data_IF_606346017521
#
_entry.id   IF_606346017521
#
_cell.length_a   1.000
_cell.length_b   1.000
_cell.length_c   1.000
_cell.angle_alpha   90.00
_cell.angle_beta   90.00
_cell.angle_gamma   90.00
#
_symmetry.space_group_name_H-M   'P 1'
#
loop_
_entity.id
_entity.type
_entity.pdbx_description
1 polymer ?
#
# COMPACT_ATOMS: atom_id res chain seq x y z
N UNK A 1 18.35 2.42 5.85
CA UNK A 1 17.47 0.54 6.22
C UNK A 1 16.45 0.39 4.61
N UNK A 2 16.91 -0.28 4.11
CA UNK A 2 16.41 -0.98 3.37
C UNK A 2 14.84 -1.68 3.73
N UNK A 3 13.58 -1.42 2.80
CA UNK A 3 12.30 -2.05 3.42
C UNK A 3 12.10 -3.13 2.93
N UNK A 4 12.32 -4.61 3.33
CA UNK A 4 12.90 -5.84 3.17
C UNK A 4 10.58 -6.40 3.17
N UNK A 5 10.38 -7.35 2.20
CA UNK A 5 9.08 -8.24 2.45
C UNK A 5 8.58 -8.30 3.84
N UNK A 6 9.51 -9.12 4.63
CA UNK A 6 8.63 -9.47 5.90
C UNK A 6 8.64 -8.27 6.76
N UNK A 7 9.35 -6.90 6.66
CA UNK A 7 9.10 -5.44 6.94
C UNK A 7 7.56 -5.06 6.76
N UNK A 8 7.62 -5.28 5.13
CA UNK A 8 5.91 -4.96 4.84
C UNK A 8 5.24 -5.98 5.39
N UNK A 9 4.96 -7.01 5.75
CA UNK A 9 4.07 -8.28 6.11
C UNK A 9 4.12 -7.63 7.69
N UNK A 10 4.63 -7.30 8.52
CA UNK A 10 4.69 -6.79 9.72
C UNK A 10 4.16 -5.94 9.84
N UNK A 11 4.33 -4.65 8.90
CA UNK A 11 3.13 -3.21 8.83
C UNK A 11 2.07 -4.14 8.03
N UNK A 12 2.12 -4.36 7.88
CA UNK A 12 0.27 -5.16 7.24
C UNK A 12 -0.26 -5.49 8.05
N UNK A 13 0.63 -6.46 9.49
CA UNK A 13 0.27 -7.21 10.50
C UNK A 13 -0.42 -6.27 11.40
N UNK A 14 0.44 -5.37 11.75
CA UNK A 14 0.48 -4.11 12.68
C UNK A 14 -0.92 -3.25 12.07
N UNK A 15 -1.07 -2.83 10.85
CA UNK A 15 -2.06 -2.66 10.58
C UNK A 15 -3.79 -2.80 10.26
N UNK A 16 -3.32 -4.60 10.36
CA UNK A 16 -4.78 -5.34 10.73
C UNK A 16 -5.04 -5.08 12.73
N UNK A 17 -3.79 -5.76 12.77
CA UNK A 17 -4.18 -5.48 14.25
C UNK A 17 -4.96 -4.16 15.36
N UNK A 18 -4.34 -3.21 14.36
CA UNK A 18 -4.99 -1.55 14.60
C UNK A 18 -6.46 -1.70 14.46
N UNK A 19 -7.03 -2.00 13.65
CA UNK A 19 -8.35 -2.10 12.29
C UNK A 19 -8.92 -3.13 13.34
N UNK A 20 -8.45 -4.41 13.93
CA UNK A 20 -9.43 -4.90 14.78
C UNK A 20 -9.55 -4.76 15.86
N UNK A 21 -8.83 -3.87 16.86
CA UNK A 21 -8.75 -3.59 18.26
C UNK A 21 -9.50 -1.85 17.42
N UNK A 22 -9.39 -1.43 16.64
CA UNK A 22 -10.84 -0.44 15.72
C UNK A 22 -11.98 -0.50 15.83
N UNK A 23 -11.99 -1.70 15.77
CA UNK A 23 -13.42 -2.26 15.51
C UNK A 23 -14.39 -2.84 16.29
N UNK A 24 -13.40 -2.65 17.94
CA UNK A 24 -14.46 -3.36 18.94
C UNK A 24 -14.64 -1.93 19.69
N UNK A 25 -14.60 -0.86 19.05
CA UNK A 25 -15.53 0.40 19.46
C UNK A 25 -16.74 0.00 20.10
N UNK A 26 -17.33 0.53 21.05
CA UNK A 26 -18.60 0.04 21.49
C UNK A 26 -19.80 0.27 20.37
N UNK A 27 -19.49 1.66 19.77
CA UNK A 27 -20.33 1.83 18.58
C UNK A 27 -20.64 1.01 16.77
N UNK A 28 -19.50 0.59 16.84
CA UNK A 28 -19.10 -0.69 16.18
C UNK A 28 -19.96 -1.93 16.26
N UNK A 29 -19.90 -2.09 17.71
CA UNK A 29 -20.41 -3.38 18.16
C UNK A 29 -22.33 -3.29 18.74
N UNK A 30 -22.95 -2.09 17.71
CA UNK A 30 -24.23 -1.79 17.60
C UNK A 30 -24.71 -1.06 16.43
N UNK A 31 -25.91 -0.85 16.32
CA UNK A 31 -26.92 -0.15 15.24
C UNK A 31 -25.77 1.24 14.68
N UNK A 32 -24.81 1.97 15.37
CA UNK A 32 -24.05 2.91 14.51
C UNK A 32 -23.30 2.19 13.66
N UNK A 33 -23.21 0.82 13.77
CA UNK A 33 -22.38 -0.02 12.59
C UNK A 33 -22.72 -0.19 11.22
N UNK A 34 -24.35 0.21 11.23
CA UNK A 34 -24.80 -0.48 10.17
C UNK A 34 -25.46 1.06 9.69
N UNK A 35 -26.26 2.19 10.97
CA UNK A 35 -26.34 3.26 10.10
C UNK A 35 -25.28 4.19 10.15
N UNK A 36 -24.32 4.65 10.86
CA UNK A 36 -22.88 5.45 10.31
C UNK A 36 -21.98 4.60 9.55
N UNK A 37 -21.96 3.62 9.23
CA UNK A 37 -21.14 3.14 8.66
C UNK A 37 -21.01 2.64 7.00
N UNK A 38 -22.08 1.40 7.65
CA UNK A 38 -22.28 0.44 5.83
C UNK A 38 -23.36 1.40 5.43
N UNK A 39 -24.60 1.95 5.94
CA UNK A 39 -25.55 2.42 5.24
C UNK A 39 -25.46 3.21 4.05
N UNK A 40 -24.36 4.97 4.70
CA UNK A 40 -24.28 5.59 3.66
C UNK A 40 -23.37 5.13 2.55
N UNK A 41 -22.50 4.20 2.51
CA UNK A 41 -21.88 3.57 1.46
C UNK A 41 -23.25 3.58 0.07
N UNK A 42 -24.00 3.16 0.59
CA UNK A 42 -25.09 2.63 -0.40
C UNK A 42 -25.65 3.70 -1.52
N UNK A 43 -25.20 5.00 -1.31
CA UNK A 43 -25.41 6.15 -1.17
C UNK A 43 -24.68 6.80 -2.93
N UNK A 44 -25.83 6.97 -3.93
CA UNK A 44 -25.29 7.11 -5.28
C UNK A 44 -24.74 5.93 -6.09
N UNK A 45 -24.81 4.54 -5.50
CA UNK A 45 -24.09 3.39 -6.79
C UNK A 45 -25.05 2.94 -7.07
N UNK A 46 -24.23 2.53 -8.26
CA UNK A 46 -25.42 1.87 -9.12
C UNK A 46 -25.21 0.48 -8.66
N UNK A 47 -26.75 0.00 -9.04
CA UNK A 47 -27.27 -1.40 -8.61
C UNK A 47 -26.17 -2.45 -8.61
N UNK A 48 -25.21 -2.63 -9.23
CA UNK A 48 -24.27 -3.48 -9.55
C UNK A 48 -23.80 -3.98 -7.96
N UNK A 49 -23.28 -2.85 -7.73
CA UNK A 49 -22.41 -2.19 -5.61
C UNK A 49 -23.69 -2.35 -5.16
N UNK A 50 -24.75 -1.53 -5.00
CA UNK A 50 -25.59 -1.12 -4.20
C UNK A 50 -26.42 -2.82 -4.13
N UNK A 51 -26.37 -3.60 -4.44
CA UNK A 51 -27.13 -4.88 -4.44
C UNK A 51 -26.96 -5.78 -3.42
N UNK A 52 -26.11 -6.01 -3.49
CA UNK A 52 -24.87 -7.12 -2.62
C UNK A 52 -24.90 -6.56 -1.33
N UNK A 53 -24.46 -4.99 -1.62
CA UNK A 53 -24.14 -4.21 -0.47
C UNK A 53 -25.70 -4.06 0.79
N UNK A 54 -26.60 -3.76 -0.02
CA UNK A 54 -27.79 -4.24 0.62
C UNK A 54 -28.15 -5.64 1.24
N UNK A 55 -27.94 -6.54 0.42
CA UNK A 55 -28.00 -8.20 1.16
C UNK A 55 -27.24 -8.13 2.34
N UNK A 56 -26.02 -7.42 2.41
CA UNK A 56 -25.28 -7.66 3.60
C UNK A 56 -25.60 -6.85 4.70
N UNK A 57 -26.06 -5.59 4.42
CA UNK A 57 -27.13 -4.86 5.70
C UNK A 57 -28.02 -5.23 6.47
N UNK A 58 -28.94 -5.92 5.02
CA UNK A 58 -29.96 -6.86 5.98
C UNK A 58 -29.81 -7.64 6.60
N UNK A 59 -28.58 -8.89 6.13
CA UNK A 59 -27.94 -9.52 7.06
C UNK A 59 -27.53 -9.37 8.53
N UNK A 60 -26.57 -8.22 8.53
CA UNK A 60 -25.76 -7.46 9.82
C UNK A 60 -27.08 -6.84 10.50
N UNK A 61 -27.81 -6.02 10.10
CA UNK A 61 -28.45 -5.18 10.80
C UNK A 61 -29.06 -6.08 12.14
N UNK A 62 -29.60 -6.83 12.14
CA UNK A 62 -30.09 -7.91 13.36
C UNK A 62 -29.54 -8.29 14.18
N UNK A 63 -28.31 -8.16 13.51
CA UNK A 63 -27.02 -8.73 14.85
C UNK A 63 -25.89 -8.14 14.45
N UNK A 64 -25.91 -7.18 14.73
CA UNK A 64 -24.69 -5.97 14.07
C UNK A 64 -23.26 -6.02 15.29
N UNK A 65 -24.00 -6.22 16.62
CA UNK A 65 -23.37 -6.56 17.83
C UNK A 65 -21.99 -8.50 17.32
N UNK A 66 -23.09 -9.55 16.75
CA UNK A 66 -22.21 -10.02 16.72
C UNK A 66 -21.29 -9.90 15.51
N UNK A 67 -21.57 -9.49 14.50
CA UNK A 67 -21.04 -9.14 13.03
C UNK A 67 -19.78 -8.24 13.32
N UNK A 68 -19.91 -6.66 13.76
CA UNK A 68 -18.79 -6.47 14.47
C UNK A 68 -17.48 -7.47 14.86
N UNK A 69 -18.29 -8.07 16.13
CA UNK A 69 -17.22 -8.71 17.08
C UNK A 69 -16.31 -9.84 15.86
N UNK A 70 -17.04 -10.31 15.30
CA UNK A 70 -16.43 -11.35 14.27
C UNK A 70 -16.01 -10.62 12.81
N UNK A 71 -15.74 -9.52 12.27
CA UNK A 71 -15.09 -8.62 11.92
C UNK A 71 -13.83 -8.46 12.60
N UNK A 72 -13.97 -7.80 14.04
CA UNK A 72 -12.73 -7.43 14.72
C UNK A 72 -12.48 -9.16 14.94
N UNK A 73 -12.75 -10.11 14.81
CA UNK A 73 -11.64 -11.23 15.27
C UNK A 73 -11.25 -11.80 13.91
N UNK A 74 -11.67 -11.56 13.00
CA UNK A 74 -11.08 -11.93 11.46
C UNK A 74 -9.91 -11.17 11.62
N UNK A 75 -9.71 -9.51 11.72
CA UNK A 75 -8.52 -8.70 11.71
C UNK A 75 -7.59 -9.25 12.25
N UNK A 76 -7.92 -9.19 14.10
CA UNK A 76 -7.40 -9.50 15.08
C UNK A 76 -6.22 -10.74 14.33
N UNK A 77 -6.97 -12.00 14.06
CA UNK A 77 -6.39 -13.19 13.70
C UNK A 77 -5.82 -13.11 12.82
N UNK A 78 -5.89 -12.18 11.56
CA UNK A 78 -4.95 -12.22 10.38
C UNK A 78 -3.70 -11.21 10.35
N UNK A 79 -4.02 -10.21 11.30
CA UNK A 79 -2.82 -9.40 12.36
C UNK A 79 -1.84 -10.20 13.04
N UNK A 80 -2.52 -10.98 13.55
CA UNK A 80 -1.64 -12.13 14.98
C UNK A 80 -0.98 -12.90 14.02
N UNK A 81 -1.67 -13.38 12.65
CA UNK A 81 -0.90 -14.15 11.99
C UNK A 81 -0.01 -14.27 11.51
N UNK A 82 0.14 -12.60 10.35
CA UNK A 82 1.15 -11.79 9.37
C UNK A 82 2.03 -11.87 10.69
N UNK A 83 1.82 -11.08 11.93
CA UNK A 83 3.23 -11.12 12.70
C UNK A 83 4.04 -12.47 13.17
N UNK A 84 3.38 -13.37 14.12
CA UNK A 84 3.82 -14.53 14.55
C UNK A 84 4.52 -15.70 13.50
N UNK A 85 3.39 -15.93 12.35
CA UNK A 85 3.71 -16.88 11.32
C UNK A 85 5.08 -17.06 10.91
N UNK A 86 5.29 -17.87 11.00
CA UNK A 86 6.67 -18.44 9.87
C UNK A 86 6.65 -18.64 8.37
N UNK A 87 5.55 -19.02 7.59
CA UNK A 87 4.50 -19.11 6.65
C UNK A 87 3.76 -18.17 6.79
N UNK A 88 3.66 -16.77 6.09
CA UNK A 88 3.65 -15.90 6.00
C UNK A 88 1.66 -16.16 4.54
N UNK A 89 2.59 -17.06 3.93
CA UNK A 89 1.35 -17.19 3.23
C UNK A 89 0.39 -17.40 2.91
N UNK A 90 -0.64 -17.99 3.68
CA UNK A 90 -1.70 -18.53 4.28
C UNK A 90 -2.48 -17.26 4.25
N UNK A 91 -1.52 -16.33 5.58
CA UNK A 91 -2.25 -15.42 6.44
C UNK A 91 -2.47 -14.19 5.18
N UNK A 92 -1.30 -13.90 4.29
CA UNK A 92 -1.53 -13.35 2.99
C UNK A 92 -2.77 -13.38 2.38
N UNK A 93 -3.45 -14.63 1.74
CA UNK A 93 -3.88 -14.78 0.63
C UNK A 93 -5.48 -14.66 1.27
N UNK A 94 -5.43 -14.97 2.52
CA UNK A 94 -6.45 -14.91 3.32
C UNK A 94 -6.95 -12.83 3.53
N UNK A 95 -5.57 -12.34 4.23
CA UNK A 95 -5.59 -11.25 3.89
C UNK A 95 -6.28 -10.31 2.89
N UNK A 96 -5.77 -10.92 1.56
CA UNK A 96 -6.18 -10.66 0.42
C UNK A 96 -7.42 -10.46 0.27
N UNK A 97 -7.96 -12.22 0.56
CA UNK A 97 -9.49 -12.19 0.79
C UNK A 97 -10.74 -11.65 1.22
N UNK A 98 -9.98 -11.43 2.42
CA UNK A 98 -10.82 -10.31 3.33
C UNK A 98 -11.06 -8.73 2.83
N UNK A 99 -9.60 -8.49 2.53
CA UNK A 99 -9.33 -6.86 2.29
C UNK A 99 -9.92 -6.72 0.97
N UNK A 100 -10.57 -7.57 0.12
CA UNK A 100 -11.65 -7.32 -1.24
C UNK A 100 -13.03 -7.72 -1.20
N UNK A 101 -13.58 -8.43 0.22
CA UNK A 101 -14.59 -8.28 0.69
C UNK A 101 -15.14 -7.05 1.54
N UNK A 102 -14.00 -6.52 2.17
CA UNK A 102 -14.12 -5.13 2.58
C UNK A 102 -13.99 -4.33 1.38
N UNK A 103 -13.43 -4.19 0.87
CA UNK A 103 -13.29 -3.21 0.03
C UNK A 103 -15.07 -3.09 -1.25
N UNK A 104 -15.50 -4.50 -1.59
CA UNK A 104 -16.79 -4.30 -2.09
C UNK A 104 -17.49 -3.66 -1.60
N UNK A 105 -17.88 -4.85 -0.27
CA UNK A 105 -19.21 -4.75 0.58
C UNK A 105 -19.29 -3.85 2.03
N UNK A 106 -18.05 -3.71 2.40
CA UNK A 106 -17.60 -2.99 3.39
C UNK A 106 -17.89 -0.95 2.84
N UNK A 107 -17.10 -0.94 1.54
CA UNK A 107 -16.20 0.64 1.18
C UNK A 107 -17.12 0.75 0.19
N UNK A 108 -18.19 -0.06 -0.66
CA UNK A 108 -18.89 0.29 -1.81
C UNK A 108 -17.58 0.26 -3.19
N UNK A 109 -16.79 -0.37 -3.25
CA UNK A 109 -15.70 -0.03 -4.38
C UNK A 109 -14.91 1.51 -3.57
N UNK A 110 -14.70 2.01 -2.38
CA UNK A 110 -13.91 2.62 -2.12
C UNK A 110 -14.76 4.25 -2.70
N UNK A 111 -15.77 4.02 -3.20
CA UNK A 111 -16.73 5.31 -3.50
C UNK A 111 -16.39 5.73 -5.42
N UNK A 112 -15.55 4.69 -5.91
CA UNK A 112 -15.00 5.02 -7.04
C UNK A 112 -16.04 5.15 -8.44
N UNK A 113 -17.35 4.86 -8.11
CA UNK A 113 -18.25 4.91 -8.95
C UNK A 113 -19.01 6.22 -8.51
N UNK A 114 -18.89 6.54 -7.55
CA UNK A 114 -20.06 7.59 -7.04
C UNK A 114 -19.25 9.18 -6.83
N UNK A 115 -18.10 9.25 -7.55
CA UNK A 115 -16.85 10.38 -7.26
C UNK A 115 -16.10 10.31 -6.38
N UNK A 116 -15.71 9.76 -5.72
CA UNK A 116 -14.54 9.98 -4.58
C UNK A 116 -13.41 9.87 -5.31
N UNK A 117 -12.54 10.80 -4.41
CA UNK A 117 -10.93 10.70 -4.93
C UNK A 117 -9.96 10.71 -3.80
N UNK A 118 -8.73 11.01 -4.29
CA UNK A 118 -7.36 10.73 -3.16
C UNK A 118 -7.76 11.29 -2.15
N UNK A 119 -8.76 12.61 -1.96
CA UNK A 119 -8.62 13.52 -0.97
C UNK A 119 -10.12 12.95 0.03
N UNK A 120 -10.88 12.00 -0.76
CA UNK A 120 -12.21 11.76 0.32
C UNK A 120 -11.76 9.77 1.01
N UNK A 121 -10.29 9.54 0.34
CA UNK A 121 -9.61 8.55 0.35
C UNK A 121 -9.85 7.24 -0.70
N UNK A 122 -10.82 7.77 -1.89
CA UNK A 122 -10.22 6.34 -2.81
C UNK A 122 -8.52 5.96 -3.06
N UNK A 123 -9.06 4.39 -3.44
CA UNK A 123 -10.13 3.53 -4.16
C UNK A 123 -10.33 3.30 -2.67
N UNK A 124 -9.89 3.58 -1.38
CA UNK A 124 -10.31 2.85 0.18
C UNK A 124 -9.37 1.97 0.37
N UNK A 125 -9.27 1.97 1.62
CA UNK A 125 -8.35 1.32 2.40
C UNK A 125 -7.58 0.15 2.49
N UNK A 126 -9.25 -0.60 2.09
CA UNK A 126 -9.33 -2.11 2.09
C UNK A 126 -8.39 -2.75 0.82
N UNK A 127 -8.34 -2.22 -0.84
CA UNK A 127 -7.92 -2.27 -1.69
C UNK A 127 -6.80 -2.24 -1.23
N UNK A 128 -5.87 -0.64 -0.91
CA UNK A 128 -4.53 -0.76 -0.05
C UNK A 128 -3.99 -2.19 0.50
N UNK A 129 -4.83 -3.11 1.59
CA UNK A 129 -4.53 -3.78 1.98
C UNK A 129 -4.18 -5.07 1.39
N UNK A 130 -4.97 -5.23 0.16
CA UNK A 130 -4.75 -6.46 -0.46
C UNK A 130 -3.87 -6.02 -1.55
N UNK A 131 -3.45 -4.84 -2.25
CA UNK A 131 -2.42 -4.21 -3.13
C UNK A 131 -0.91 -4.87 -2.34
N UNK A 132 -0.87 -4.41 -1.00
CA UNK A 132 0.25 -4.28 -0.09
C UNK A 132 0.43 -5.95 0.22
N UNK A 133 -0.56 -6.32 0.45
CA UNK A 133 -0.11 -8.03 0.49
C UNK A 133 0.23 -8.85 -0.55
N UNK A 134 -0.64 -8.48 -2.05
CA UNK A 134 -0.09 -8.67 -2.97
C UNK A 134 1.83 -8.36 -3.54
N UNK A 135 2.10 -7.39 -3.28
CA UNK A 135 3.40 -6.70 -3.37
C UNK A 135 4.03 -7.86 -1.92
N UNK A 136 3.68 -7.68 -0.91
CA UNK A 136 4.37 -8.47 0.52
C UNK A 136 4.39 -9.75 -0.12
N UNK A 137 3.87 -10.91 -1.23
CA UNK A 137 3.37 -11.84 -1.44
C UNK A 137 4.64 -12.90 -1.31
N UNK A 138 5.20 -14.02 -0.55
CA UNK A 138 6.41 -14.91 -0.50
C UNK A 138 7.15 -15.39 -1.56
N UNK A 139 8.43 -15.28 -1.95
CA UNK A 139 9.22 -16.35 -2.52
C UNK A 139 9.55 -17.45 -2.26
N UNK A 140 10.12 -18.59 -2.52
CA UNK A 140 10.26 -19.47 -2.49
C UNK A 140 11.86 -19.35 -2.22
N UNK A 141 12.19 -19.92 -0.91
CA UNK A 141 13.57 -19.08 -0.50
C UNK A 141 13.69 -19.10 1.25
N UNK A 142 14.97 -18.80 1.67
CA UNK A 142 15.32 -17.72 2.66
C UNK A 142 14.65 -16.34 3.13
N UNK A 143 13.49 -15.97 3.40
CA UNK A 143 13.24 -14.67 3.55
C UNK A 143 13.68 -13.29 3.81
N UNK A 144 14.82 -13.69 4.65
CA UNK A 144 15.55 -12.56 4.61
C UNK A 144 16.31 -11.73 3.85
N UNK A 145 16.07 -10.32 3.79
CA UNK A 145 16.49 -9.56 2.66
C UNK A 145 16.10 -9.36 1.40
N UNK A 146 15.14 -9.89 1.44
CA UNK A 146 13.75 -9.93 0.01
C UNK A 146 13.42 -8.70 -0.16
N UNK A 147 13.34 -7.88 -1.16
CA UNK A 147 12.65 -6.85 -1.39
C UNK A 147 11.41 -7.13 -1.96
N UNK A 148 10.12 -6.49 -1.69
CA UNK A 148 9.11 -5.91 -2.26
C UNK A 148 9.18 -6.55 -3.39
N UNK A 149 8.05 -7.02 -4.00
CA UNK A 149 7.30 -7.00 -5.24
C UNK A 149 8.00 -6.01 -6.48
N UNK A 150 8.19 -5.85 -7.71
CA UNK A 150 8.31 -4.87 -8.56
C UNK A 150 6.49 -4.99 -9.23
N UNK A 151 5.34 -5.79 -8.74
CA UNK A 151 3.88 -5.26 -8.59
C UNK A 151 3.99 -3.88 -7.76
N UNK A 152 4.26 -3.42 -6.39
CA UNK A 152 4.14 -2.18 -6.07
C UNK A 152 4.25 -1.21 -6.93
N UNK A 153 5.11 -1.44 -7.61
CA UNK A 153 5.56 -0.30 -9.12
C UNK A 153 4.47 -0.27 -9.96
N UNK A 154 3.99 -0.75 -10.31
CA UNK A 154 2.77 -0.69 -11.07
C UNK A 154 1.37 -0.29 -10.12
N UNK A 155 1.21 -1.28 -9.10
CA UNK A 155 -0.11 -1.19 -7.88
C UNK A 155 0.00 0.72 -7.98
N UNK A 156 1.34 1.14 -7.76
CA UNK A 156 1.41 2.57 -7.39
C UNK A 156 1.08 3.17 -8.38
N UNK A 157 1.41 3.22 -9.31
CA UNK A 157 1.29 3.98 -10.50
C UNK A 157 0.22 3.63 -11.76
N UNK A 158 -0.44 2.64 -11.44
CA UNK A 158 -2.36 2.20 -11.38
C UNK A 158 -3.18 3.51 -10.28
N UNK A 159 -2.84 2.83 -8.96
CA UNK A 159 -3.43 4.10 -7.94
C UNK A 159 -3.85 5.97 -8.38
N UNK A 160 -2.79 6.12 -8.63
CA UNK A 160 -2.60 7.37 -9.22
C UNK A 160 -3.26 7.92 -10.10
N UNK A 161 -3.04 7.11 -11.55
CA UNK A 161 -3.85 7.14 -12.45
C UNK A 161 -5.49 7.60 -11.92
N UNK A 162 -5.49 6.04 -11.36
CA UNK A 162 -7.10 5.81 -10.78
C UNK A 162 -7.62 6.96 -10.32
N UNK A 163 -7.09 7.46 -9.27
CA UNK A 163 -7.27 8.93 -8.49
C UNK A 163 -7.24 10.27 -9.51
N UNK A 164 -6.21 10.25 -10.38
CA UNK A 164 -6.32 11.84 -11.02
C UNK A 164 -7.45 11.62 -12.29
N UNK A 165 -7.75 10.05 -12.44
CA UNK A 165 -9.19 10.11 -13.40
C UNK A 165 -9.88 10.15 -12.31
N UNK A 166 -10.51 9.76 -11.19
CA UNK A 166 -11.42 9.63 -10.51
C UNK A 166 -11.42 11.10 -10.30
N UNK A 167 -10.54 12.32 -10.26
CA UNK A 167 -10.70 13.69 -9.96
C UNK A 167 -11.44 14.76 -11.27
N UNK A 168 -10.99 14.22 -12.26
CA UNK A 168 -11.50 14.69 -13.39
C UNK A 168 -12.85 14.47 -13.46
N UNK A 169 -13.31 13.23 -13.14
CA UNK A 169 -14.67 12.94 -13.27
C UNK A 169 -15.34 13.92 -11.82
N UNK A 170 -14.83 14.34 -10.85
CA UNK A 170 -15.25 14.74 -9.69
C UNK A 170 -15.61 15.87 -9.72
N UNK A 171 -14.53 16.84 -10.55
CA UNK A 171 -14.98 18.19 -11.58
C UNK A 171 -15.80 17.98 -12.28
N UNK A 172 -16.02 17.28 -12.80
CA UNK A 172 -17.25 17.41 -13.66
C UNK A 172 -18.74 17.10 -13.61
N UNK A 173 -18.84 16.40 -12.38
CA UNK A 173 -20.21 16.58 -11.22
C UNK A 173 -20.37 17.53 -10.27
N UNK A 174 -19.30 18.19 -9.92
CA UNK A 174 -19.57 19.05 -8.81
C UNK A 174 -18.83 20.71 -9.08
N UNK A 175 -19.24 21.81 -8.51
CA UNK A 175 -19.39 22.86 -9.23
C UNK A 175 -17.83 23.49 -8.15
N UNK A 176 -17.94 22.29 -6.84
CA UNK A 176 -16.54 22.37 -5.89
C UNK A 176 -16.00 21.21 -5.46
N UNK A 177 -15.75 20.29 -5.76
CA UNK A 177 -15.77 19.16 -4.81
C UNK A 177 -14.51 18.97 -3.99
N UNK A 178 -13.52 20.03 -3.78
CA UNK A 178 -12.27 20.05 -2.92
C UNK A 178 -13.21 20.47 -1.66
N UNK A 179 -14.14 21.48 -1.36
CA UNK A 179 -14.64 22.20 -0.76
C UNK A 179 -15.76 21.13 0.03
N UNK A 180 -16.76 20.74 -1.08
CA UNK A 180 -17.51 19.60 -0.19
C UNK A 180 -16.81 18.25 0.38
N UNK A 181 -15.64 17.85 -0.21
CA UNK A 181 -14.51 17.04 0.67
C UNK A 181 -14.13 17.57 2.13
N UNK A 182 -13.56 18.77 1.99
CA UNK A 182 -13.29 19.19 3.00
C UNK A 182 -14.29 19.35 4.14
N UNK A 183 -15.80 19.55 3.46
CA UNK A 183 -16.38 19.64 4.46
C UNK A 183 -16.91 18.31 5.38
N UNK A 184 -16.61 16.96 4.61
CA UNK A 184 -17.53 15.76 4.98
C UNK A 184 -16.30 15.32 6.02
N UNK A 185 -14.86 15.68 5.82
CA UNK A 185 -13.67 15.53 6.51
C UNK A 185 -13.86 16.15 7.69
N UNK A 186 -14.40 16.79 8.09
CA UNK A 186 -14.78 17.50 9.78
C UNK A 186 -15.69 16.31 10.35
N UNK A 187 -15.90 15.59 9.91
CA UNK A 187 -16.88 14.54 10.76
C UNK A 187 -16.24 13.97 11.34
N UNK A 188 -16.05 13.57 12.78
CA UNK A 188 -15.51 12.81 13.83
C UNK A 188 -13.70 13.72 14.07
N UNK A 189 -13.08 14.84 13.06
CA UNK A 189 -11.93 15.09 13.11
C UNK A 189 -11.84 15.87 14.77
N UNK A 190 -10.84 16.00 15.07
CA UNK A 190 -10.14 17.11 16.17
C UNK A 190 -10.31 18.25 16.04
N UNK A 191 -11.37 19.21 17.02
CA UNK A 191 -11.43 20.28 16.76
C UNK A 191 -10.37 21.19 16.18
N UNK A 192 -8.94 21.34 15.97
CA UNK A 192 -7.96 21.94 15.40
C UNK A 192 -8.09 21.68 13.88
N UNK A 193 -8.24 20.47 13.50
CA UNK A 193 -8.29 20.06 11.94
C UNK A 193 -9.63 20.15 11.16
N UNK A 194 -10.53 20.14 12.03
CA UNK A 194 -11.89 20.48 12.03
C UNK A 194 -11.80 22.39 11.27
N UNK A 195 -10.98 23.29 12.27
CA UNK A 195 -11.36 24.87 12.06
C UNK A 195 -10.10 24.52 10.59
N UNK A 196 -9.13 24.15 10.07
CA UNK A 196 -8.07 24.27 9.12
C UNK A 196 -9.29 23.88 7.65
N UNK A 197 -9.90 22.79 8.15
CA UNK A 197 -10.58 22.45 6.78
C UNK A 197 -11.76 23.03 6.47
N UNK A 198 -12.54 24.18 7.04
CA UNK A 198 -13.42 24.93 7.13
C UNK A 198 -12.63 26.23 6.70
N UNK A 199 -11.38 26.60 6.37
CA UNK A 199 -10.74 27.39 5.92
C UNK A 199 -10.29 26.80 4.52
N UNK A 200 -10.08 25.83 4.73
CA UNK A 200 -10.30 24.92 2.66
C UNK A 200 -11.40 24.62 2.10
N UNK A 201 -12.72 24.83 2.74
CA UNK A 201 -13.87 25.02 1.87
C UNK A 201 -14.22 26.07 1.42
N UNK A 202 -13.60 27.24 2.03
CA UNK A 202 -13.67 28.51 1.22
C UNK A 202 -13.14 28.88 -0.04
N UNK A 203 -12.24 28.06 -0.34
CA UNK A 203 -10.78 28.14 -1.37
C UNK A 203 -11.57 27.62 -2.74
N UNK A 204 -12.10 28.25 -3.80
CA UNK A 204 -13.03 28.25 -4.88
C UNK A 204 -11.57 27.53 -5.80
N UNK A 205 -11.42 27.01 -6.80
CA UNK A 205 -10.82 26.79 -7.79
C UNK A 205 -10.41 25.74 -8.65
N UNK A 206 -11.10 25.63 -9.77
CA UNK A 206 -10.70 24.59 -10.64
C UNK A 206 -9.27 24.48 -10.86
N UNK A 207 -8.43 25.31 -10.90
CA UNK A 207 -7.11 25.49 -10.76
C UNK A 207 -6.21 24.80 -10.23
N UNK A 208 -6.58 24.63 -8.53
CA UNK A 208 -6.32 23.03 -7.62
C UNK A 208 -6.80 22.18 -8.09
N UNK A 209 -8.11 21.68 -8.44
CA UNK A 209 -8.49 20.24 -9.18
C UNK A 209 -7.15 19.94 -10.04
N UNK A 210 -6.95 20.83 -11.15
CA UNK A 210 -6.15 20.80 -12.70
C UNK A 210 -4.72 20.60 -11.57
N UNK A 211 -3.97 21.16 -10.79
CA UNK A 211 -2.88 20.96 -10.33
C UNK A 211 -2.69 19.53 -9.78
N UNK A 212 -4.33 19.16 -8.63
CA UNK A 212 -3.80 17.78 -8.22
C UNK A 212 -3.39 16.58 -9.24
N UNK A 213 -4.33 16.90 -10.37
CA UNK A 213 -4.79 15.73 -11.55
C UNK A 213 -3.13 15.76 -12.04
N UNK A 214 -2.43 17.02 -12.57
CA UNK A 214 -1.16 16.93 -13.01
C UNK A 214 -0.15 16.38 -11.69
N UNK A 215 -0.31 16.37 -10.78
CA UNK A 215 0.51 15.94 -9.48
C UNK A 215 0.12 15.02 -9.88
N UNK A 216 -0.94 14.06 -9.61
CA UNK A 216 -1.37 12.40 -9.36
C UNK A 216 -0.48 11.93 -10.97
N UNK A 217 -1.06 11.96 -12.15
CA UNK A 217 -0.61 11.93 -13.35
C UNK A 217 1.36 12.30 -13.01
N UNK A 218 1.46 12.87 -12.15
CA UNK A 218 3.25 12.98 -12.68
C UNK A 218 3.74 12.09 -11.60
N UNK A 219 3.51 11.50 -10.54
CA UNK A 219 3.40 10.89 -9.50
C UNK A 219 3.61 9.47 -10.05
N UNK A 220 2.75 9.19 -10.45
CA UNK A 220 2.40 7.85 -11.50
C UNK A 220 3.47 7.58 -12.45
N UNK A 221 3.90 8.70 -13.89
CA UNK A 221 4.67 8.42 -14.45
C UNK A 221 5.85 8.05 -13.82
N UNK A 222 6.83 9.08 -12.61
CA UNK A 222 7.67 9.01 -12.04
C UNK A 222 7.96 7.63 -11.00
N UNK A 223 6.93 7.00 -10.89
CA UNK A 223 7.16 5.92 -9.94
C UNK A 223 7.73 4.56 -10.82
N UNK A 224 7.29 4.84 -12.56
CA UNK A 224 8.11 3.91 -13.50
C UNK A 224 9.34 4.01 -13.32
N UNK A 225 9.66 5.07 -13.31
CA UNK A 225 11.30 5.29 -13.84
C UNK A 225 11.94 4.43 -12.36
N UNK A 226 13.23 4.04 -12.37
CA UNK A 226 13.94 3.63 -11.52
C UNK A 226 14.90 4.92 -11.16
N UNK A 227 15.21 4.66 -9.69
CA UNK A 227 16.35 5.62 -9.11
C UNK A 227 15.29 6.92 -8.64
N UNK A 228 16.29 7.84 -8.82
CA UNK A 228 16.14 9.09 -8.31
C UNK A 228 14.37 9.84 -8.32
N UNK A 229 13.81 9.83 -9.85
CA UNK A 229 12.52 9.65 -10.17
C UNK A 229 11.51 9.13 -9.65
N UNK A 230 11.90 7.84 -9.25
CA UNK A 230 10.66 6.95 -8.10
C UNK A 230 10.93 7.04 -7.00
N UNK A 231 12.09 7.82 -6.34
CA UNK A 231 11.82 8.04 -4.79
C UNK A 231 11.57 9.61 -4.57
N UNK A 232 11.32 10.33 -5.62
CA UNK A 232 11.00 12.24 -6.05
C UNK A 232 9.23 11.21 -6.07
N UNK A 233 8.81 10.33 -6.33
CA UNK A 233 7.42 9.98 -6.65
C UNK A 233 6.31 9.42 -5.44
N UNK A 234 7.54 8.40 -4.43
CA UNK A 234 7.75 8.18 -3.63
C UNK A 234 6.77 9.30 -2.38
N UNK A 235 8.27 10.38 -2.27
CA UNK A 235 7.90 11.08 -1.42
C UNK A 235 6.87 12.59 -1.73
N UNK A 236 6.16 12.80 -2.97
CA UNK A 236 5.37 13.45 -3.54
C UNK A 236 4.29 13.30 -2.61
N UNK A 237 4.00 11.94 -3.55
CA UNK A 237 2.50 11.01 -3.23
C UNK A 237 2.18 10.94 -1.74
N UNK A 238 3.21 10.63 -1.27
CA UNK A 238 3.53 10.63 0.25
C UNK A 238 2.81 11.21 1.07
N UNK A 239 3.72 12.68 0.88
CA UNK A 239 2.91 14.56 0.81
C UNK A 239 1.54 14.50 0.46
N UNK A 240 1.41 14.21 -0.65
CA UNK A 240 0.09 14.51 -0.94
C UNK A 240 -0.93 13.45 -0.10
N UNK A 241 -0.82 12.11 0.09
CA UNK A 241 -1.69 11.18 0.95
C UNK A 241 -1.77 11.67 2.08
N UNK A 242 -0.85 12.02 3.02
CA UNK A 242 -0.74 12.67 4.28
C UNK A 242 -1.51 14.06 4.56
N UNK A 243 -1.45 14.71 3.50
CA UNK A 243 -2.08 16.33 3.36
C UNK A 243 -3.65 15.52 2.93
N UNK A 244 -3.93 14.46 2.41
CA UNK A 244 -5.44 14.36 2.40
C UNK A 244 -5.91 13.43 3.85
N UNK A 245 -5.20 12.30 3.77
CA UNK A 245 -5.55 11.83 5.75
C UNK A 245 -5.89 12.95 6.02
N UNK A 246 -4.88 13.96 6.68
CA UNK A 246 -4.96 15.03 7.82
C UNK A 246 -6.03 15.78 8.10
N UNK A 247 -6.17 16.58 7.04
CA UNK A 247 -6.93 17.38 6.16
C UNK A 247 -8.65 17.68 5.38
N UNK A 248 -8.34 16.03 4.55
CA UNK A 248 -9.84 15.65 4.07
C UNK A 248 -10.76 14.37 4.67
N UNK A 249 -9.85 13.61 4.95
CA UNK A 249 -10.14 12.51 5.47
C UNK A 249 -10.47 12.39 7.31
N UNK A 250 -9.68 13.44 8.09
CA UNK A 250 -10.09 13.91 9.62
C UNK A 250 -9.28 12.98 10.22
N UNK A 251 -8.10 12.18 9.56
CA UNK A 251 -7.34 10.97 10.38
C UNK A 251 -7.90 9.76 10.28
N UNK A 252 -8.94 9.80 9.49
CA UNK A 252 -9.19 8.90 9.63
C UNK A 252 -10.74 8.60 10.61
N UNK A 253 -11.24 9.52 10.76
CA UNK A 253 -11.97 10.11 12.30
C UNK A 253 -11.24 8.64 13.63
N UNK A 254 -10.24 8.52 13.26
CA UNK A 254 -9.50 7.71 14.49
C UNK A 254 -10.32 8.15 16.30
N UNK A 255 -10.33 9.26 16.40
CA UNK A 255 -10.71 9.89 17.72
C UNK A 255 -12.23 9.77 17.35
N UNK A 256 -13.39 9.58 16.52
CA UNK A 256 -14.48 9.54 16.27
C UNK A 256 -15.61 8.30 17.53
N UNK A 257 -14.26 6.93 17.43
CA UNK A 257 -14.94 6.12 17.84
C UNK A 257 -16.16 5.61 16.70
N UNK A 258 -15.77 5.87 15.51
CA UNK A 258 -16.57 5.67 13.59
C UNK A 258 -15.63 4.74 13.01
N UNK A 259 -14.46 4.68 13.77
CA UNK A 259 -13.13 4.45 12.65
C UNK A 259 -13.19 2.58 12.55
N UNK A 260 -12.83 1.97 11.55
CA UNK A 260 -13.14 0.47 11.33
C UNK A 260 -11.47 0.81 10.77
N UNK A 261 -10.74 1.48 10.32
CA UNK A 261 -9.23 1.27 9.83
C UNK A 261 -8.79 2.56 9.77
N UNK A 262 -7.31 2.96 9.99
CA UNK A 262 -6.76 4.18 9.68
C UNK A 262 -7.03 5.16 8.20
N UNK A 263 -7.66 4.53 7.62
CA UNK A 263 -8.24 4.95 6.07
C UNK A 263 -6.64 5.09 4.88
N UNK A 264 -6.70 5.59 4.47
CA UNK A 264 -5.73 5.95 2.98
C UNK A 264 -4.60 6.09 3.41
N UNK A 265 -4.21 7.18 4.32
CA UNK A 265 -2.96 7.78 4.14
C UNK A 265 -1.94 6.87 4.33
N UNK A 266 -1.75 6.36 5.87
CA UNK A 266 -0.77 5.42 6.52
C UNK A 266 -0.54 4.19 5.20
N UNK A 267 -1.87 3.40 5.19
CA UNK A 267 -1.33 1.92 4.03
C UNK A 267 -0.75 2.99 2.52
N UNK A 268 -0.69 4.10 2.02
CA UNK A 268 -0.39 4.74 1.22
C UNK A 268 1.50 5.24 0.96
N UNK A 269 1.70 5.12 2.51
CA UNK A 269 3.13 5.21 3.03
C UNK A 269 3.55 3.67 3.32
N UNK A 270 3.34 3.20 3.37
CA UNK A 270 3.83 2.09 3.34
C UNK A 270 4.02 1.16 2.05
N UNK A 271 3.05 1.30 1.14
CA UNK A 271 2.83 1.03 -0.28
C UNK A 271 3.95 1.95 -0.41
N UNK A 272 4.28 3.20 -0.90
CA UNK A 272 5.17 3.93 -1.40
C UNK A 272 6.63 3.48 -0.85
N UNK A 273 6.90 3.23 0.43
CA UNK A 273 8.25 2.53 1.09
C UNK A 273 8.26 1.02 0.36
N UNK A 274 7.20 0.25 -0.23
CA UNK A 274 7.70 -0.91 -0.40
C UNK A 274 8.07 -0.86 -2.56
N UNK A 275 7.31 0.90 -2.97
CA UNK A 275 8.37 1.14 -4.55
C UNK A 275 9.58 1.34 -4.30
N UNK A 276 9.75 2.25 -3.51
CA UNK A 276 11.08 2.98 -3.31
C UNK A 276 11.93 1.37 -3.15
N UNK A 277 11.87 0.41 -2.59
CA UNK A 277 12.66 -0.55 -2.13
C UNK A 277 12.39 -1.93 -3.57
N UNK A 278 11.58 -1.74 -4.10
CA UNK A 278 11.37 -2.67 -5.32
C UNK A 278 12.02 -2.70 -6.03
N UNK A 279 12.70 -3.68 -6.47
CA UNK A 279 13.96 -3.64 -7.43
C UNK A 279 13.38 -4.02 -8.62
N UNK A 280 14.04 -3.62 -9.89
CA UNK A 280 13.89 -3.81 -11.23
C UNK A 280 14.10 -5.47 -11.53
N UNK A 281 13.10 -6.22 -12.26
CA UNK A 281 13.21 -7.31 -12.52
C UNK A 281 14.61 -7.56 -13.59
N UNK A 282 14.73 -7.04 -13.96
CA UNK A 282 16.29 -6.80 -15.22
C UNK A 282 17.82 -6.97 -14.52
N UNK A 283 17.54 -6.28 -12.80
CA UNK A 283 18.64 -6.12 -12.41
C UNK A 283 18.69 -8.03 -11.69
N UNK A 284 17.64 -8.63 -11.25
CA UNK A 284 17.85 -9.90 -11.05
C UNK A 284 17.86 -10.85 -12.04
N UNK A 285 17.55 -10.72 -12.86
CA UNK A 285 18.32 -11.57 -13.97
C UNK A 285 19.55 -11.45 -14.07
N UNK A 286 20.27 -10.50 -14.55
CA UNK A 286 21.72 -9.98 -14.46
C UNK A 286 22.88 -10.63 -13.26
N UNK A 287 21.64 -10.57 -12.18
CA UNK A 287 22.21 -11.06 -10.79
C UNK A 287 22.47 -12.46 -10.63
N UNK A 288 21.20 -13.49 -11.14
CA UNK A 288 20.92 -14.70 -11.02
C UNK A 288 22.13 -14.97 -12.45
N UNK A 289 21.84 -14.65 -13.25
CA UNK A 289 23.59 -15.28 -14.92
C UNK A 289 24.76 -15.18 -13.67
N UNK A 290 24.69 -14.17 -13.45
CA UNK A 290 26.43 -13.77 -12.50
C UNK A 290 26.43 -15.30 -11.65
N UNK A 291 25.31 -15.44 -10.83
CA UNK A 291 25.50 -16.55 -9.56
C UNK A 291 26.20 -17.71 -10.30
N UNK A 292 24.96 -17.86 -11.63
CA UNK A 292 25.11 -19.36 -11.72
C UNK A 292 26.77 -19.37 -13.06
N UNK A 293 26.95 -18.58 -13.23
CA UNK A 293 28.47 -18.60 -13.94
C UNK A 293 29.80 -18.76 -12.74
N UNK A 294 29.48 -17.91 -11.40
CA UNK A 294 30.05 -18.45 -10.26
C UNK A 294 30.11 -19.52 -9.46
N UNK A 295 28.76 -20.20 -9.83
CA UNK A 295 28.56 -22.16 -9.49
C UNK A 295 29.13 -22.43 -10.81
N UNK A 296 29.52 -22.33 -11.80
CA UNK A 296 30.06 -23.04 -12.62
C UNK A 296 31.34 -23.06 -13.27
N UNK A 297 32.17 -21.94 -12.24
CA UNK A 297 33.36 -21.99 -12.13
C UNK A 297 34.29 -23.14 -11.66
N UNK A 298 35.21 -23.80 -12.67
CA UNK A 298 35.92 -25.08 -12.10
C UNK A 298 36.56 -24.82 -11.09
N UNK A 299 36.50 -25.12 -9.74
CA UNK A 299 37.15 -25.43 -8.76
C UNK A 299 38.25 -26.26 -8.90
N UNK A 300 39.44 -25.56 -10.01
CA UNK A 300 40.44 -26.00 -10.38
C UNK A 300 41.21 -25.49 -11.12
N UNK A 301 41.89 -24.09 -10.67
CA UNK A 301 42.40 -23.30 -11.41
C UNK A 301 43.92 -23.08 -10.65
N UNK A 302 43.95 -23.18 -9.89
CA UNK A 302 45.08 -22.75 -8.80
C UNK A 302 46.39 -23.87 -8.16
N UNK A 303 46.52 -24.64 -9.23
CA UNK A 303 47.63 -25.84 -8.71
C UNK A 303 48.58 -26.16 -9.74
N UNK A 304 48.55 -25.20 -11.06
CA UNK A 304 49.76 -25.53 -11.85
C UNK A 304 50.41 -24.40 -12.15
N UNK A 305 51.27 -23.37 -11.09
CA UNK A 305 51.99 -22.32 -11.01
C UNK A 305 53.30 -22.81 -10.23
N UNK A 306 53.65 -24.26 -10.32
CA UNK A 306 55.00 -24.64 -9.18
C UNK A 306 55.57 -25.97 -10.18
N UNK A 307 56.90 -25.34 -10.33
CA UNK A 307 58.09 -26.76 -10.80
C UNK A 307 58.17 -26.53 -12.71
N UNK A 308 58.63 -25.46 -12.73
CA UNK A 308 60.24 -25.40 -13.30
C UNK A 308 61.29 -24.52 -13.33
N UNK A 309 62.17 -24.21 -12.51
CA UNK A 309 63.25 -23.60 -13.01
C UNK A 309 64.46 -23.89 -12.07
N UNK A 310 65.06 -24.53 -12.07
CA UNK A 310 66.78 -24.95 -11.63
C UNK A 310 67.45 -25.62 -12.36
N UNK A 311 68.46 -25.44 -12.89
CA UNK A 311 69.77 -25.84 -13.53
C UNK A 311 69.52 -25.15 -14.89
N UNK A 312 70.87 -25.11 -15.44
CA UNK A 312 72.56 -24.61 -15.16
C UNK A 312 73.20 -23.75 -15.32
N UNK A 313 74.11 -23.07 -15.04
CA UNK A 313 74.85 -22.02 -15.55
C UNK A 313 76.14 -22.07 -14.01
N UNK A 314 77.23 -22.74 -14.68
CA UNK A 314 78.48 -22.90 -13.53
C UNK A 314 79.19 -22.40 -14.34
N UNK A 315 79.93 -21.18 -14.24
CA UNK A 315 81.26 -20.84 -14.91
C UNK A 315 82.77 -21.45 -14.64
N UNK A 316 83.70 -20.97 -15.77
CA UNK A 316 84.79 -20.86 -14.60
C UNK A 316 85.99 -22.11 -15.31
N UNK A 317 87.29 -21.55 -15.85
CA UNK A 317 87.70 -20.22 -16.46
C UNK A 317 89.11 -20.85 -17.28
N UNK A 318 89.62 -20.08 -17.90
CA UNK A 318 90.57 -20.60 -19.36
C UNK A 318 92.01 -21.43 -18.90
N UNK A 319 92.58 -21.65 -19.85
CA UNK A 319 94.10 -21.74 -19.82
C UNK A 319 94.11 -21.80 -21.59
N UNK A 320 95.47 -21.22 -21.79
CA UNK A 320 96.60 -20.99 -22.85
C UNK A 320 97.09 -22.45 -23.31
N UNK A 321 96.86 -22.42 -24.56
CA UNK A 321 98.32 -22.20 -25.27
C UNK A 321 98.26 -22.94 -26.67
#
# INVERSE_FOLDING_TARGET
MHLTRRRLQLGLGWLWLLDGCLSLQGSLLGKSFVTAVLEPTLAHQPAIVAAPLRTAIELVAPHAALAGLAIALVQLGLGLGLVVARDTRRWLALSIGWALVVWWIGEGLGGLLTGATLLSGAPGAALLYALIAAAAWPRRGRQEHVPPSPFAVAAWSVLWIVNGVAQVLADRSSTNPIASTAQMGQVGAPSWIAAVDQRLGTIHGDALGTMLIVLEVAVAIWGLVPGGPRTLSALVGSGLAVVAWVFFQGMGALTSGLATDPNTGPLMLLLAGAVVAARPATGALTEAIGRRRERRAPVGAHVLLGVHRGERSSSIPAQTK
#
